data_IF_174254345574
#
_entry.id   IF_174254345574
#
_cell.length_a   1.000
_cell.length_b   1.000
_cell.length_c   1.000
_cell.angle_alpha   90.00
_cell.angle_beta   90.00
_cell.angle_gamma   90.00
#
_symmetry.space_group_name_H-M   'P 1'
#
loop_
_entity.id
_entity.type
_entity.pdbx_description
1 polymer ?
#
# COMPACT_ATOMS: atom_id res chain seq x y z
N UNK A 1 -12.73 -13.82 12.97
CA UNK A 1 -11.71 -13.40 11.93
C UNK A 1 -11.48 -11.55 12.49
N UNK A 2 -11.18 -10.97 13.60
CA UNK A 2 -10.57 -10.17 14.08
C UNK A 2 -8.96 -10.30 14.44
N UNK A 3 -8.45 -11.51 15.05
CA UNK A 3 -6.90 -11.61 15.65
C UNK A 3 -6.02 -11.21 15.05
N UNK A 4 -6.44 -11.60 13.15
CA UNK A 4 -5.40 -11.63 12.36
C UNK A 4 -5.22 -10.34 11.81
N UNK A 5 -6.33 -9.81 11.67
CA UNK A 5 -6.26 -7.92 10.87
C UNK A 5 -5.64 -7.25 12.19
N UNK A 6 -5.74 -7.62 13.82
CA UNK A 6 -4.90 -7.07 14.39
C UNK A 6 -3.20 -7.11 15.00
N UNK A 7 -3.08 -8.64 14.66
CA UNK A 7 -1.73 -8.94 14.21
C UNK A 7 -0.77 -8.20 12.93
N UNK A 8 -1.34 -8.00 12.17
CA UNK A 8 -1.27 -7.10 10.49
C UNK A 8 -0.66 -6.28 11.13
N UNK A 9 -2.02 -4.96 11.92
CA UNK A 9 -1.60 -3.59 11.95
C UNK A 9 -0.87 -3.73 13.12
N UNK A 10 -0.01 -4.35 14.16
CA UNK A 10 0.85 -4.32 15.14
C UNK A 10 1.96 -4.69 14.60
N UNK A 11 2.45 -5.47 13.87
CA UNK A 11 3.53 -5.86 12.67
C UNK A 11 3.66 -4.49 11.77
N UNK A 12 2.99 -4.01 11.48
CA UNK A 12 3.55 -2.43 10.35
C UNK A 12 3.92 -1.53 11.46
N UNK A 13 3.19 -1.28 12.43
CA UNK A 13 3.27 -0.26 13.31
C UNK A 13 5.02 -0.52 14.19
N UNK A 14 5.49 -1.58 14.09
CA UNK A 14 6.97 -1.92 14.85
C UNK A 14 7.74 -1.81 13.19
N UNK A 15 6.90 -2.30 12.39
CA UNK A 15 8.14 -1.82 10.85
C UNK A 15 8.46 -0.83 11.05
N UNK A 16 7.29 0.01 10.85
CA UNK A 16 6.86 1.95 10.66
C UNK A 16 8.55 2.07 11.47
N UNK A 17 8.57 2.03 12.47
CA UNK A 17 9.00 2.35 13.69
C UNK A 17 10.55 1.88 13.09
N UNK A 18 11.23 0.98 13.06
CA UNK A 18 12.41 0.24 12.32
C UNK A 18 12.52 0.84 11.56
N UNK A 19 11.79 1.07 10.49
CA UNK A 19 12.36 1.84 9.16
C UNK A 19 12.05 3.29 9.57
N UNK A 20 12.39 3.80 10.41
CA UNK A 20 12.53 5.14 11.23
C UNK A 20 13.92 4.79 12.01
N UNK A 21 14.32 3.95 11.84
CA UNK A 21 15.99 3.46 13.03
C UNK A 21 15.41 3.89 14.53
N UNK A 22 14.33 3.48 14.50
CA UNK A 22 13.69 3.53 15.95
C UNK A 22 13.58 2.22 16.31
N UNK A 23 14.17 2.03 17.77
CA UNK A 23 14.11 1.61 19.53
C UNK A 23 12.36 0.61 19.51
N UNK A 24 11.99 -0.40 18.72
CA UNK A 24 10.60 -0.53 18.68
C UNK A 24 10.17 -1.23 20.33
N UNK A 25 11.76 -1.18 21.43
CA UNK A 25 11.26 -1.96 22.45
C UNK A 25 11.28 -3.04 22.63
N UNK A 26 10.27 -3.00 23.80
CA UNK A 26 9.43 -4.18 23.81
C UNK A 26 8.06 -4.98 22.84
N UNK A 27 8.84 -6.06 21.98
CA UNK A 27 7.45 -6.30 20.81
C UNK A 27 6.60 -7.96 21.84
N UNK A 28 5.42 -7.66 21.50
CA UNK A 28 4.74 -8.94 21.80
C UNK A 28 4.90 -10.29 21.46
N UNK A 29 4.72 -11.60 22.08
CA UNK A 29 5.26 -12.87 21.71
C UNK A 29 4.61 -13.20 20.62
N UNK A 30 3.12 -12.44 20.39
CA UNK A 30 2.42 -12.87 19.20
C UNK A 30 2.44 -12.37 18.16
N UNK A 31 3.19 -11.33 18.15
CA UNK A 31 4.36 -10.96 16.72
C UNK A 31 5.06 -11.24 16.22
N UNK A 32 5.97 -11.55 17.86
CA UNK A 32 7.64 -11.44 17.80
C UNK A 32 8.24 -12.53 16.33
N UNK A 33 7.71 -13.51 16.00
CA UNK A 33 8.03 -13.88 14.94
C UNK A 33 7.65 -13.51 13.55
N UNK A 34 7.46 -12.39 13.51
CA UNK A 34 6.99 -11.95 12.03
C UNK A 34 7.60 -10.40 12.00
N UNK A 35 7.84 -9.67 13.09
CA UNK A 35 8.98 -8.98 13.32
C UNK A 35 10.74 -9.20 13.49
N UNK A 36 10.96 -10.67 13.45
CA UNK A 36 12.07 -11.07 13.35
C UNK A 36 12.28 -11.48 11.95
N UNK A 37 11.46 -12.00 11.24
CA UNK A 37 11.41 -12.00 9.76
C UNK A 37 11.91 -10.74 9.24
N UNK A 38 10.97 -9.88 9.46
CA UNK A 38 11.26 -8.74 9.08
C UNK A 38 12.51 -8.00 9.71
N UNK A 39 13.23 -7.91 10.63
CA UNK A 39 14.53 -7.60 11.40
C UNK A 39 15.12 -8.08 9.94
N UNK A 40 15.22 -9.61 9.46
CA UNK A 40 16.01 -10.35 8.98
C UNK A 40 16.34 -10.09 7.56
N UNK A 41 15.01 -9.74 7.42
CA UNK A 41 14.82 -8.67 6.10
C UNK A 41 15.65 -7.40 5.74
N UNK A 42 15.78 -6.63 6.92
CA UNK A 42 16.49 -5.40 7.13
C UNK A 42 18.09 -5.72 6.91
N UNK A 43 18.31 -6.78 7.72
CA UNK A 43 19.78 -7.28 7.78
C UNK A 43 20.46 -7.96 6.38
N UNK A 44 19.55 -8.35 6.02
CA UNK A 44 19.74 -8.87 4.97
C UNK A 44 20.21 -8.31 3.75
N UNK A 45 19.06 -7.04 3.55
CA UNK A 45 19.07 -6.33 1.77
C UNK A 45 19.82 -4.84 2.35
N UNK A 46 19.31 -5.16 3.98
CA UNK A 46 19.98 -3.00 4.17
C UNK A 46 18.89 -2.22 3.59
N UNK A 47 17.96 -1.89 3.54
CA UNK A 47 17.39 -0.90 2.89
C UNK A 47 17.16 0.07 3.22
N UNK A 48 17.47 1.24 2.62
CA UNK A 48 17.74 2.97 2.81
C UNK A 48 16.14 3.44 2.21
N UNK A 49 15.49 3.97 3.57
CA UNK A 49 14.22 4.23 3.31
C UNK A 49 14.28 5.68 3.06
N UNK A 50 13.61 6.27 1.96
CA UNK A 50 13.46 7.63 2.37
C UNK A 50 12.01 8.68 2.76
N UNK A 51 11.27 7.55 2.58
CA UNK A 51 9.71 8.01 3.13
C UNK A 51 8.93 7.03 3.60
N UNK A 52 8.67 6.53 5.27
CA UNK A 52 7.93 5.87 5.69
C UNK A 52 6.76 5.95 5.94
N UNK A 53 5.35 5.04 5.94
CA UNK A 53 3.98 5.53 5.91
C UNK A 53 3.84 6.89 5.21
N UNK A 54 3.62 7.20 4.00
CA UNK A 54 3.63 8.41 3.34
C UNK A 54 2.12 8.66 2.45
N UNK A 55 1.15 9.08 3.05
CA UNK A 55 -0.02 9.52 2.02
C UNK A 55 0.96 9.85 0.85
N UNK A 56 0.18 9.37 -0.54
CA UNK A 56 0.34 9.37 -1.77
C UNK A 56 -0.67 10.19 -1.84
N UNK A 57 -0.67 11.25 -3.02
CA UNK A 57 -2.01 11.62 -3.54
C UNK A 57 -1.46 11.70 -5.08
N UNK A 58 -2.87 11.83 -5.70
CA UNK A 58 -3.41 12.12 -7.21
C UNK A 58 -4.78 12.81 -7.43
N UNK A 59 -4.00 14.38 -7.94
CA UNK A 59 -5.25 16.14 -7.96
C UNK A 59 -5.53 14.81 -9.84
N UNK A 60 -4.57 14.51 -10.53
CA UNK A 60 -4.84 14.42 -11.70
C UNK A 60 -6.33 12.94 -12.03
N UNK A 61 -5.96 12.30 -10.79
CA UNK A 61 -7.04 10.81 -10.56
C UNK A 61 -7.98 11.07 -9.45
N UNK A 62 -7.86 11.87 -8.78
CA UNK A 62 -8.86 12.12 -7.76
C UNK A 62 -8.81 10.45 -6.48
N UNK A 63 -7.42 10.22 -6.04
CA UNK A 63 -6.69 9.20 -5.09
C UNK A 63 -6.28 9.37 -4.14
N UNK A 64 -6.35 8.67 -3.30
CA UNK A 64 -5.13 8.79 -2.23
C UNK A 64 -4.71 7.08 -1.75
N UNK A 65 -3.67 7.45 -0.94
CA UNK A 65 -3.51 5.91 -0.21
C UNK A 65 -2.07 6.30 0.66
N UNK A 66 -1.79 5.09 1.23
CA UNK A 66 -0.82 5.46 2.56
C UNK A 66 0.44 4.17 1.91
N UNK A 67 1.27 4.48 1.64
CA UNK A 67 2.40 3.26 1.00
C UNK A 67 3.44 3.23 2.12
N UNK A 68 3.53 1.93 2.61
CA UNK A 68 4.17 1.77 3.76
C UNK A 68 5.86 2.17 3.87
N UNK A 69 6.35 2.18 2.10
CA UNK A 69 7.75 2.54 2.49
C UNK A 69 7.89 2.96 0.97
N UNK A 70 8.66 3.92 0.86
CA UNK A 70 9.71 4.53 -0.45
C UNK A 70 11.20 4.08 -0.30
N UNK A 71 11.68 3.36 -0.73
CA UNK A 71 13.52 2.98 -0.13
C UNK A 71 14.29 2.47 -1.44
N UNK A 72 15.30 2.37 -1.47
CA UNK A 72 16.32 2.05 -2.44
C UNK A 72 17.04 0.51 -1.83
N UNK A 73 17.62 -0.47 -2.52
CA UNK A 73 17.93 -1.63 -2.00
C UNK A 73 18.25 -1.93 -3.42
N UNK A 74 20.24 -2.05 -3.25
CA UNK A 74 21.33 -2.57 -4.37
C UNK A 74 20.88 -1.35 -5.55
N UNK A 75 20.73 -0.22 -5.10
CA UNK A 75 20.74 1.16 -6.12
C UNK A 75 19.49 0.93 -6.76
N UNK A 76 18.49 0.40 -6.48
CA UNK A 76 16.99 0.09 -7.48
C UNK A 76 15.98 0.99 -6.15
N UNK A 77 15.01 2.26 -6.67
CA UNK A 77 14.47 2.72 -5.93
C UNK A 77 13.23 2.13 -6.02
N UNK A 78 12.60 1.61 -4.98
CA UNK A 78 11.37 0.99 -4.55
C UNK A 78 10.28 1.78 -3.71
N UNK A 79 9.02 1.30 -4.28
CA UNK A 79 7.98 1.71 -3.48
C UNK A 79 7.85 -0.36 -3.01
N UNK A 80 7.47 -0.23 -1.33
CA UNK A 80 7.52 -1.46 -0.49
C UNK A 80 6.37 -1.42 -0.34
N UNK A 81 5.77 -2.48 0.51
CA UNK A 81 4.39 -2.86 1.13
C UNK A 81 4.47 -4.23 1.66
N UNK A 82 4.90 -4.13 2.70
CA UNK A 82 4.60 -5.07 3.86
C UNK A 82 3.27 -5.98 3.97
N UNK A 83 3.82 -7.61 3.60
CA UNK A 83 2.55 -8.13 3.87
C UNK A 83 2.75 -9.23 5.36
N UNK A 84 1.66 -9.23 6.30
CA UNK A 84 1.87 -10.28 7.49
C UNK A 84 0.56 -11.54 6.92
N UNK A 85 -0.18 -10.73 5.87
CA UNK A 85 -0.67 -11.90 5.81
C UNK A 85 -0.62 -13.45 5.04
N UNK A 86 -1.42 -13.94 4.89
CA UNK A 86 -1.47 -15.80 4.21
C UNK A 86 -0.57 -15.97 2.69
N UNK A 87 -0.91 -14.43 2.04
CA UNK A 87 -0.06 -14.69 0.77
C UNK A 87 0.43 -13.47 0.05
N UNK A 88 1.20 -13.29 -0.62
CA UNK A 88 1.00 -11.92 -2.14
C UNK A 88 0.27 -12.14 -2.89
N UNK A 89 -0.46 -11.45 -3.27
CA UNK A 89 -2.05 -11.19 -4.31
C UNK A 89 -1.68 -10.35 -5.46
N UNK A 90 -1.80 -10.95 -6.51
CA UNK A 90 -1.61 -10.25 -8.06
C UNK A 90 -2.32 -8.71 -7.94
N UNK A 91 -3.38 -8.00 -6.89
CA UNK A 91 -3.73 -6.77 -7.37
C UNK A 91 -2.91 -5.80 -6.35
N UNK A 92 -1.92 -6.55 -5.76
CA UNK A 92 -0.74 -5.71 -4.24
C UNK A 92 -0.18 -5.01 -6.06
N UNK A 93 -0.08 -5.44 -7.00
CA UNK A 93 0.55 -4.52 -8.05
C UNK A 93 -0.24 -2.91 -8.89
N UNK A 94 -1.61 -3.21 -8.45
CA UNK A 94 -2.02 -2.46 -8.36
C UNK A 94 -1.77 -1.46 -7.80
N UNK A 95 -2.15 -1.78 -6.12
CA UNK A 95 -2.00 -0.82 -5.22
C UNK A 95 -0.65 0.09 -5.22
N UNK A 96 0.97 -1.02 -5.79
CA UNK A 96 2.04 -0.21 -5.88
C UNK A 96 2.05 0.70 -6.92
N UNK A 97 1.27 0.28 -8.17
CA UNK A 97 1.35 1.28 -9.42
C UNK A 97 0.89 2.50 -8.91
N UNK A 98 -0.35 2.45 -8.30
CA UNK A 98 -1.45 3.79 -7.53
C UNK A 98 -0.36 4.50 -7.17
N UNK A 99 0.67 4.02 -6.31
CA UNK A 99 1.54 4.92 -5.11
C UNK A 99 2.84 5.26 -6.25
N UNK A 100 3.08 4.79 -7.02
CA UNK A 100 4.48 5.06 -8.16
C UNK A 100 3.74 6.28 -9.41
N UNK A 101 2.41 6.64 -9.18
CA UNK A 101 1.95 7.22 -10.32
C UNK A 101 0.89 8.07 -9.65
N UNK A 102 1.38 8.61 -8.31
CA UNK A 102 0.64 9.21 -7.76
C UNK A 102 1.39 10.46 -7.77
N UNK A 103 0.90 11.92 -7.58
CA UNK A 103 1.11 13.53 -8.10
C UNK A 103 2.67 13.82 -7.09
N UNK A 104 1.85 13.64 -5.89
CA UNK A 104 2.86 14.05 -4.55
C UNK A 104 2.74 13.40 -3.07
N UNK A 105 3.27 13.36 -2.37
CA UNK A 105 3.12 12.79 -0.90
C UNK A 105 2.89 13.72 -0.12
N UNK A 106 1.85 13.70 0.58
CA UNK A 106 0.97 14.79 1.66
C UNK A 106 1.69 14.66 2.52
N UNK A 107 2.04 15.39 3.90
CA UNK A 107 2.48 15.23 5.00
C UNK A 107 1.10 15.84 5.90
N UNK A 108 1.21 15.53 7.29
CA UNK A 108 0.17 16.01 7.88
C UNK A 108 -0.33 17.26 7.89
N UNK A 109 1.30 17.91 7.95
CA UNK A 109 0.87 19.72 8.08
C UNK A 109 -0.12 20.12 6.54
N UNK A 110 -0.25 19.32 5.79
CA UNK A 110 -0.93 19.57 4.22
C UNK A 110 0.52 20.30 3.19
N UNK A 111 1.45 20.01 4.06
CA UNK A 111 2.81 19.93 2.70
C UNK A 111 2.89 19.15 1.83
N UNK A 112 2.93 19.67 0.84
CA UNK A 112 3.44 18.54 -0.83
C UNK A 112 4.80 18.32 -1.15
N UNK A 113 5.36 17.21 -1.12
CA UNK A 113 6.36 16.63 -1.88
C UNK A 113 6.58 15.72 -2.67
N UNK A 114 7.26 16.09 -3.81
CA UNK A 114 7.33 15.20 -5.25
C UNK A 114 7.57 13.83 -4.21
N UNK A 115 6.31 12.55 -4.98
CA UNK A 115 7.11 11.31 -4.81
C UNK A 115 8.39 11.03 -5.92
N UNK A 116 9.13 9.89 -4.31
CA UNK A 116 10.04 10.01 -4.67
C UNK A 116 10.63 9.13 -5.94
N UNK A 117 11.58 9.37 -7.09
CA UNK A 117 12.56 8.42 -8.24
C UNK A 117 11.43 6.89 -7.53
N UNK A 118 10.69 6.13 -8.59
CA UNK A 118 10.43 4.64 -8.45
C UNK A 118 11.00 3.70 -9.80
N UNK A 119 11.87 3.16 -9.42
CA UNK A 119 12.69 2.17 -10.90
C UNK A 119 11.59 0.84 -10.47
N UNK A 120 11.51 0.26 -9.46
CA UNK A 120 10.63 -1.17 -9.07
C UNK A 120 9.95 -1.01 -7.86
N UNK A 121 9.25 -2.34 -7.74
CA UNK A 121 8.37 -2.12 -6.74
C UNK A 121 8.54 -3.50 -6.22
N UNK A 122 8.17 -3.89 -4.71
CA UNK A 122 8.55 -4.99 -4.52
C UNK A 122 7.34 -4.99 -2.79
N UNK A 123 6.89 -6.66 -2.84
CA UNK A 123 6.12 -6.94 -1.16
C UNK A 123 7.38 -7.56 -0.59
N UNK A 124 7.91 -7.17 0.91
CA UNK A 124 8.20 -8.11 1.80
C UNK A 124 7.11 -9.01 2.48
N UNK A 125 6.94 -9.82 2.10
CA UNK A 125 6.09 -10.85 3.08
C UNK A 125 6.81 -11.40 3.67
N UNK A 126 6.40 -10.86 5.34
CA UNK A 126 6.74 -11.70 6.60
C UNK A 126 5.93 -12.79 7.34
N UNK A 127 5.98 -14.00 7.41
CA UNK A 127 5.51 -15.03 8.22
C UNK A 127 6.14 -15.46 9.73
N UNK A 128 6.08 -16.30 10.36
CA UNK A 128 6.89 -16.59 11.07
C UNK A 128 8.29 -17.52 11.07
N UNK A 129 7.93 -18.20 10.01
CA UNK A 129 9.12 -18.87 9.28
C UNK A 129 10.10 -18.57 8.78
N UNK A 130 10.31 -16.95 8.63
CA UNK A 130 11.17 -15.97 7.56
C UNK A 130 10.23 -14.74 7.12
N UNK A 131 11.00 -14.91 5.78
CA UNK A 131 10.50 -13.38 4.96
C UNK A 131 10.64 -14.05 3.34
N UNK A 132 10.11 -13.17 2.32
CA UNK A 132 10.25 -13.22 1.12
C UNK A 132 10.32 -11.73 0.79
N UNK A 133 11.22 -11.97 -0.46
CA UNK A 133 11.14 -10.54 -0.63
C UNK A 133 10.74 -10.75 -2.46
N UNK A 134 9.55 -9.91 -2.75
CA UNK A 134 8.83 -10.75 -3.82
C UNK A 134 8.77 -9.45 -4.80
N UNK A 135 9.59 -9.64 -5.95
CA UNK A 135 9.18 -8.22 -7.13
C UNK A 135 8.01 -8.58 -7.53
N UNK A 136 7.47 -7.11 -8.17
CA UNK A 136 5.90 -7.00 -8.33
C UNK A 136 6.39 -5.98 -9.87
N UNK A 137 5.71 -6.58 -10.60
CA UNK A 137 5.72 -5.72 -11.73
C UNK A 137 4.61 -4.61 -11.68
N UNK A 138 5.05 -3.07 -11.81
CA UNK A 138 4.22 -2.12 -12.12
C UNK A 138 4.72 -1.34 -13.37
N UNK A 139 3.97 -0.53 -13.65
CA UNK A 139 3.81 0.38 -15.44
C UNK A 139 2.25 0.71 -15.71
N UNK A 140 2.60 1.50 -16.70
CA UNK A 140 1.13 2.38 -16.75
C UNK A 140 0.25 1.71 -17.66
N UNK A 141 0.82 -0.05 -18.13
CA UNK A 141 -0.61 -0.26 -18.70
C UNK A 141 -1.75 -1.42 -17.32
N UNK A 142 -0.75 -1.63 -16.13
CA UNK A 142 -1.46 -1.97 -14.41
C UNK A 142 -2.06 -0.69 -14.30
N UNK A 143 -1.81 1.11 -14.67
CA UNK A 143 -2.34 1.52 -14.09
C UNK A 143 -3.39 2.31 -15.01
N UNK A 144 -3.67 1.83 -15.69
CA UNK A 144 -4.94 2.14 -16.83
C UNK A 144 -6.19 1.11 -15.95
N UNK A 145 -5.19 -0.21 -15.86
CA UNK A 145 -6.36 -1.25 -14.66
C UNK A 145 -7.14 -0.39 -13.67
N UNK A 146 -6.15 0.03 -13.12
CA UNK A 146 -6.03 0.76 -11.61
C UNK A 146 -7.23 1.87 -11.76
N UNK A 147 -7.10 2.67 -12.74
CA UNK A 147 -8.03 3.95 -13.41
C UNK A 147 -9.93 3.50 -13.91
N UNK A 148 -9.71 2.11 -14.22
CA UNK A 148 -10.43 1.75 -14.33
C UNK A 148 -11.62 1.10 -13.38
N UNK A 149 -10.60 0.65 -12.62
CA UNK A 149 -11.61 0.28 -11.31
C UNK A 149 -11.65 1.44 -10.25
N UNK A 150 -11.22 2.15 -10.31
CA UNK A 150 -11.37 3.97 -9.70
C UNK A 150 -12.77 4.30 -10.44
N UNK A 151 -12.35 4.07 -11.36
CA UNK A 151 -13.80 4.79 -12.27
C UNK A 151 -15.46 4.00 -12.00
N UNK A 152 -15.28 2.85 -11.50
CA UNK A 152 -15.93 1.88 -11.14
C UNK A 152 -16.58 2.15 -10.01
N UNK A 153 -15.70 2.46 -8.60
CA UNK A 153 -15.39 2.60 -7.91
C UNK A 153 -16.34 3.77 -7.77
N UNK A 154 -15.62 5.19 -8.16
CA UNK A 154 -16.39 6.49 -7.94
C UNK A 154 -17.66 6.45 -8.56
N UNK A 155 -18.71 5.22 -9.40
CA UNK A 155 -19.71 5.22 -9.80
C UNK A 155 -20.71 4.71 -8.73
N UNK A 156 -20.19 3.72 -8.36
CA UNK A 156 -20.70 3.01 -6.82
C UNK A 156 -20.65 3.67 -6.02
N UNK A 157 -19.96 4.29 -5.85
CA UNK A 157 -19.61 5.31 -4.16
C UNK A 157 -20.85 6.71 -4.35
N UNK A 158 -20.48 7.26 -5.46
CA UNK A 158 -21.39 8.78 -5.76
C UNK A 158 -22.43 8.65 -6.42
N UNK A 159 -22.28 8.09 -7.96
CA UNK A 159 -23.16 8.31 -9.32
C UNK A 159 -23.98 7.26 -9.31
N UNK A 160 -23.98 5.97 -8.25
CA UNK A 160 -25.28 4.82 -8.17
C UNK A 160 -26.60 5.45 -8.07
N UNK A 161 -26.77 6.51 -7.10
CA UNK A 161 -27.57 6.85 -6.26
C UNK A 161 -28.51 7.83 -7.29
N UNK A 162 -29.17 7.28 -7.66
CA UNK A 162 -30.20 8.67 -8.52
C UNK A 162 -30.52 7.91 -10.28
N UNK A 163 -29.48 6.93 -10.33
CA UNK A 163 -29.52 6.58 -11.87
C UNK A 163 -30.94 6.48 -12.28
N UNK A 164 -31.76 5.37 -11.25
CA UNK A 164 -33.17 5.27 -11.56
C UNK A 164 -34.32 6.05 -11.22
N UNK A 165 -34.78 6.36 -12.25
CA UNK A 165 -36.09 7.22 -12.04
C UNK A 165 -37.29 6.55 -11.62
N UNK A 166 -38.31 7.22 -11.49
CA UNK A 166 -39.78 6.68 -11.00
C UNK A 166 -40.39 5.45 -11.73
N UNK A 167 -41.15 4.49 -11.35
CA UNK A 167 -41.79 3.55 -12.10
C UNK A 167 -43.16 4.09 -13.01
N UNK A 168 -42.89 3.88 -14.53
CA UNK A 168 -44.11 4.57 -15.24
C UNK A 168 -44.97 3.95 -15.10
N UNK A 169 -46.38 4.28 -15.32
CA UNK A 169 -47.61 3.87 -15.72
C UNK A 169 -48.47 4.18 -16.77
N UNK A 170 -48.72 3.49 -17.83
CA UNK A 170 -49.59 3.33 -18.95
C UNK A 170 -50.81 3.92 -18.41
N UNK A 171 -50.88 5.19 -18.92
CA UNK A 171 -52.49 5.30 -19.31
C UNK A 171 -53.48 4.52 -19.92
N UNK A 172 -54.32 4.11 -18.50
CA UNK A 172 -55.89 3.32 -18.19
C UNK A 172 -56.33 3.62 -19.41
N UNK A 173 -57.09 2.38 -20.48
CA UNK A 173 -57.52 2.36 -21.27
C UNK A 173 -58.72 2.25 -21.15
#
# INVERSE_FOLDING_TARGET
SGAAADIGTQVHAVAEGLNRGEDPGLVHPDIEPWVNAYRQFLDDWQPSFSEVESTVWSDAHQYAGTADGFCSIDGDQLVMDLKSGKGVYEETSLQLTAYAFGDYLLSPDGTERPIPPVTAAAVVHVRPEGYELVPVRIGEDIFEVFKSLLTVHQWDSETKRGVLGAALKPDNK
#
